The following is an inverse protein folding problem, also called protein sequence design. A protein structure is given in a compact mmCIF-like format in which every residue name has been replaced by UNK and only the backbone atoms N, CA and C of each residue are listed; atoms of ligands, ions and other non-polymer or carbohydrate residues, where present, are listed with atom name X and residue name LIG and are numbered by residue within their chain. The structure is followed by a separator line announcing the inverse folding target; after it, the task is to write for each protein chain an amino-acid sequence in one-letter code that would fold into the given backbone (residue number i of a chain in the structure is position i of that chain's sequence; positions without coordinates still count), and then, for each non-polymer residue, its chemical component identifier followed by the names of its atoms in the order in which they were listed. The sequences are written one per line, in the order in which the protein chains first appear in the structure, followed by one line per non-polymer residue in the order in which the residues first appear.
data_IF_592221080261
#
_entry.id   IF_592221080261
#
_cell.length_a   1.000
_cell.length_b   1.000
_cell.length_c   1.000
_cell.angle_alpha   90.00
_cell.angle_beta   90.00
_cell.angle_gamma   90.00
#
_symmetry.space_group_name_H-M   'P 1'
#
loop_
_entity.id
_entity.type
_entity.pdbx_description
1 polymer ?
#
# COMPACT_ATOMS: atom_id res chain seq x y z
N UNK A 1 -28.58 -0.74 20.25
CA UNK A 1 -29.37 -0.84 19.44
C UNK A 1 -30.50 -2.35 19.28
N UNK A 2 -30.74 -2.52 20.93
CA UNK A 2 -32.24 -3.21 21.50
C UNK A 2 -31.61 -4.47 20.72
N UNK A 3 -31.38 -4.95 20.19
CA UNK A 3 -31.42 -7.01 18.96
C UNK A 3 -30.17 -7.28 20.62
N UNK A 4 -30.78 -8.50 21.03
CA UNK A 4 -29.83 -9.40 21.75
C UNK A 4 -28.72 -10.37 21.17
N UNK A 5 -27.98 -9.88 21.31
CA UNK A 5 -26.87 -11.10 20.55
C UNK A 5 -26.80 -12.28 21.48
N UNK A 6 -26.92 -13.33 21.38
CA UNK A 6 -26.48 -14.66 21.74
C UNK A 6 -25.61 -15.55 22.04
N UNK A 7 -24.38 -14.91 21.30
CA UNK A 7 -23.07 -15.82 21.15
C UNK A 7 -21.99 -15.97 22.18
N UNK A 8 -21.73 -16.67 22.43
CA UNK A 8 -21.04 -17.52 23.46
C UNK A 8 -19.33 -17.52 23.25
N UNK A 9 -19.36 -17.94 21.64
CA UNK A 9 -17.82 -18.00 21.70
C UNK A 9 -17.89 -17.92 19.26
N UNK A 10 -16.26 -17.51 19.07
CA UNK A 10 -16.33 -17.49 17.63
C UNK A 10 -17.14 -18.45 16.72
N UNK A 11 -16.63 -19.67 17.65
CA UNK A 11 -17.52 -20.39 16.42
C UNK A 11 -19.10 -20.65 17.06
N UNK A 12 -19.83 -19.86 17.45
CA UNK A 12 -21.24 -19.83 17.20
C UNK A 12 -22.11 -18.61 15.79
N UNK A 13 -20.87 -17.84 16.15
CA UNK A 13 -20.60 -16.92 14.75
C UNK A 13 -20.34 -17.77 13.74
N UNK A 14 -18.93 -18.36 13.57
CA UNK A 14 -18.73 -19.28 12.47
C UNK A 14 -20.00 -20.01 11.40
N UNK A 15 -20.54 -20.54 12.63
CA UNK A 15 -21.53 -21.47 11.98
C UNK A 15 -22.86 -20.75 12.06
N UNK A 16 -22.81 -19.59 12.04
CA UNK A 16 -24.18 -18.79 11.65
C UNK A 16 -23.52 -17.88 10.02
N UNK A 17 -22.66 -17.88 10.29
CA UNK A 17 -22.02 -17.40 8.61
C UNK A 17 -22.11 -17.96 7.85
N UNK A 18 -21.72 -19.77 8.19
CA UNK A 18 -21.86 -21.07 7.51
C UNK A 18 -23.44 -20.94 7.07
N UNK A 19 -24.25 -20.98 7.65
CA UNK A 19 -25.64 -21.22 7.42
C UNK A 19 -26.25 -19.82 6.59
N UNK A 20 -25.74 -18.81 6.97
CA UNK A 20 -26.44 -17.47 6.19
C UNK A 20 -25.89 -17.34 4.89
N UNK A 21 -24.82 -17.43 4.34
CA UNK A 21 -24.08 -17.27 3.31
C UNK A 21 -23.45 -17.83 2.59
N UNK A 22 -23.98 -18.30 1.19
CA UNK A 22 -23.56 -19.55 0.76
C UNK A 22 -22.42 -20.01 0.10
N UNK A 23 -21.74 -18.79 0.00
CA UNK A 23 -20.31 -18.86 -0.30
C UNK A 23 -18.81 -19.33 1.21
N UNK A 24 -20.03 -19.21 2.21
CA UNK A 24 -19.17 -20.13 3.30
C UNK A 24 -19.86 -21.43 3.98
N UNK A 25 -20.64 -22.04 3.19
CA UNK A 25 -21.07 -23.01 3.52
C UNK A 25 -19.96 -24.60 3.74
N UNK A 26 -20.25 -24.81 4.89
CA UNK A 26 -19.43 -25.78 5.00
C UNK A 26 -18.06 -25.91 5.75
N UNK A 27 -18.42 -24.33 6.08
CA UNK A 27 -16.87 -23.67 6.97
C UNK A 27 -17.23 -23.89 8.53
N UNK A 28 -16.12 -24.70 8.76
CA UNK A 28 -16.11 -25.30 10.43
C UNK A 28 -14.89 -24.68 10.96
N UNK A 29 -14.59 -24.65 12.40
CA UNK A 29 -14.05 -24.08 12.97
C UNK A 29 -12.58 -25.28 13.22
N UNK A 30 -13.50 -26.22 13.46
CA UNK A 30 -12.02 -27.37 13.54
C UNK A 30 -11.26 -27.58 12.43
N UNK A 31 -12.04 -27.48 10.90
CA UNK A 31 -11.40 -28.02 9.95
C UNK A 31 -10.21 -26.43 9.71
N UNK A 32 -10.60 -25.07 9.85
CA UNK A 32 -10.06 -24.39 9.59
C UNK A 32 -8.86 -24.41 10.61
N UNK A 33 -8.72 -24.85 11.64
CA UNK A 33 -7.54 -25.40 12.88
C UNK A 33 -6.13 -26.15 11.70
N UNK A 34 -6.86 -27.07 11.00
CA UNK A 34 -6.21 -28.02 10.60
C UNK A 34 -5.88 -28.09 8.87
N UNK A 35 -6.44 -27.66 8.54
CA UNK A 35 -6.04 -27.94 6.94
C UNK A 35 -6.37 -26.91 5.70
N UNK A 36 -6.82 -25.66 7.25
CA UNK A 36 -7.71 -24.48 6.33
C UNK A 36 -9.41 -24.86 5.21
N UNK A 37 -9.46 -23.85 5.03
CA UNK A 37 -10.91 -23.52 3.78
C UNK A 37 -10.76 -22.93 2.47
N UNK A 38 -11.20 -23.16 2.01
CA UNK A 38 -11.08 -22.48 0.13
C UNK A 38 -12.75 -21.64 0.44
N UNK A 39 -13.36 -20.97 0.69
CA UNK A 39 -14.56 -20.56 0.61
C UNK A 39 -15.29 -20.58 -0.91
N UNK A 40 -14.53 -20.62 -2.20
CA UNK A 40 -15.36 -21.01 -3.49
C UNK A 40 -15.46 -22.55 -4.20
N UNK A 41 -14.76 -23.16 -3.46
CA UNK A 41 -14.93 -24.83 -3.58
C UNK A 41 -16.19 -25.29 -3.70
N UNK A 42 -17.25 -24.91 -2.86
CA UNK A 42 -19.10 -25.57 -3.29
C UNK A 42 -19.64 -24.97 -4.03
N UNK A 43 -19.02 -23.81 -4.23
CA UNK A 43 -20.04 -23.09 -5.41
C UNK A 43 -19.46 -23.54 -7.22
N UNK A 44 -18.10 -23.83 -7.11
CA UNK A 44 -17.25 -23.90 -7.99
C UNK A 44 -17.75 -25.42 -8.53
N UNK A 45 -17.86 -26.45 -8.10
CA UNK A 45 -19.18 -27.50 -8.57
C UNK A 45 -20.17 -27.29 -9.08
N UNK A 46 -20.94 -26.74 -8.52
CA UNK A 46 -22.70 -26.75 -8.38
C UNK A 46 -22.53 -25.43 -9.76
N UNK A 47 -21.98 -24.75 -9.91
CA UNK A 47 -22.08 -24.09 -11.15
C UNK A 47 -21.31 -24.49 -12.33
N UNK A 48 -22.43 -23.91 -13.28
CA UNK A 48 -21.88 -24.47 -14.92
C UNK A 48 -20.70 -22.84 -14.91
N UNK A 49 -19.51 -23.13 -15.62
CA UNK A 49 -18.21 -22.60 -15.68
C UNK A 49 -19.03 -21.33 -17.15
N UNK A 50 -18.29 -20.25 -16.13
CA UNK A 50 -19.41 -19.01 -17.16
C UNK A 50 -18.49 -18.94 -18.12
N UNK A 51 -19.02 -18.38 -19.88
CA UNK A 51 -18.57 -18.23 -20.90
C UNK A 51 -17.32 -17.05 -20.70
N UNK A 52 -15.99 -17.21 -20.77
CA UNK A 52 -15.20 -16.19 -20.46
C UNK A 52 -15.25 -14.72 -21.78
N UNK A 53 -15.65 -13.98 -21.26
CA UNK A 53 -15.36 -12.84 -22.30
C UNK A 53 -13.45 -12.57 -21.96
N UNK A 54 -13.82 -11.59 -23.41
CA UNK A 54 -11.87 -11.30 -23.82
C UNK A 54 -12.62 -9.91 -24.13
N UNK A 55 -12.46 -8.83 -23.36
CA UNK A 55 -12.59 -7.04 -23.88
C UNK A 55 -10.86 -6.91 -23.11
N UNK A 56 -10.71 -6.21 -24.83
CA UNK A 56 -9.34 -5.09 -24.52
C UNK A 56 -10.17 -3.54 -24.09
N UNK A 57 -9.38 -3.56 -23.01
CA UNK A 57 -9.07 -2.26 -22.47
C UNK A 57 -8.67 -1.26 -23.26
N UNK A 58 -9.12 -0.48 -23.64
CA UNK A 58 -8.80 1.34 -24.52
C UNK A 58 -7.73 1.67 -23.37
N UNK A 59 -6.47 2.07 -23.74
CA UNK A 59 -5.59 3.11 -23.05
C UNK A 59 -6.54 4.22 -22.57
N UNK A 60 -6.88 4.33 -21.08
CA UNK A 60 -7.12 5.83 -20.65
C UNK A 60 -6.30 6.67 -20.01
N UNK A 61 -5.60 7.52 -20.97
CA UNK A 61 -4.99 8.66 -21.05
C UNK A 61 -5.38 9.69 -20.14
N UNK A 62 -5.10 9.28 -18.86
CA UNK A 62 -5.38 9.98 -17.82
C UNK A 62 -3.93 10.63 -17.77
N UNK A 63 -3.97 11.98 -18.23
CA UNK A 63 -2.30 12.55 -18.82
C UNK A 63 -2.19 12.92 -17.14
N UNK A 64 -0.89 12.51 -17.12
CA UNK A 64 -0.01 12.78 -15.97
C UNK A 64 0.39 14.63 -16.43
N UNK A 65 -0.74 15.00 -15.44
CA UNK A 65 -0.38 16.46 -15.74
C UNK A 65 0.76 17.48 -15.52
N UNK A 66 1.53 17.30 -16.50
CA UNK A 66 3.10 17.75 -16.36
C UNK A 66 2.82 19.50 -15.42
N UNK A 67 4.01 19.75 -14.53
CA UNK A 67 3.45 20.38 -13.71
C UNK A 67 5.22 20.97 -13.57
N UNK A 68 5.38 22.40 -14.50
CA UNK A 68 6.84 22.61 -14.60
C UNK A 68 7.32 22.95 -13.05
N UNK A 69 6.45 23.60 -11.79
CA UNK A 69 6.42 23.81 -10.42
C UNK A 69 6.94 22.63 -9.83
N UNK A 70 6.49 21.42 -10.18
CA UNK A 70 6.62 20.03 -9.43
C UNK A 70 7.07 19.36 -10.37
N UNK A 71 8.00 18.89 -11.32
CA UNK A 71 8.49 18.18 -11.85
C UNK A 71 8.55 16.35 -11.75
N UNK A 72 8.61 16.06 -10.82
CA UNK A 72 8.49 14.92 -10.42
C UNK A 72 7.02 14.15 -9.74
N UNK A 73 6.53 12.63 -10.03
CA UNK A 73 5.23 12.31 -9.50
C UNK A 73 6.09 11.24 -8.14
N UNK A 74 5.08 11.41 -7.10
CA UNK A 74 5.72 10.85 -5.97
C UNK A 74 4.68 9.41 -6.21
N UNK A 75 5.18 8.43 -6.31
CA UNK A 75 4.59 7.05 -5.83
C UNK A 75 4.96 6.50 -4.12
N UNK A 76 3.78 5.70 -3.95
CA UNK A 76 3.52 5.81 -2.37
C UNK A 76 3.59 4.21 -2.27
N UNK A 77 3.90 3.24 -1.31
CA UNK A 77 3.44 1.71 -1.27
C UNK A 77 3.72 1.53 -0.15
N UNK A 78 3.71 -0.14 0.15
CA UNK A 78 4.24 -0.99 1.39
C UNK A 78 6.04 -0.70 1.39
N UNK A 79 6.58 -0.56 2.30
CA UNK A 79 7.95 -1.32 2.56
C UNK A 79 7.71 -2.64 3.04
N UNK A 80 8.44 -3.54 2.88
CA UNK A 80 8.81 -4.87 3.40
C UNK A 80 9.23 -5.07 4.62
N UNK A 81 9.56 -3.95 5.27
CA UNK A 81 10.09 -4.20 7.00
C UNK A 81 8.58 -3.64 7.39
N UNK A 82 7.84 -3.01 6.89
CA UNK A 82 6.96 -2.58 8.41
C UNK A 82 5.64 -2.41 7.52
N UNK A 83 4.46 -2.81 8.18
CA UNK A 83 3.30 -3.27 7.85
C UNK A 83 2.30 -2.12 8.92
N UNK A 84 2.42 -1.13 9.42
CA UNK A 84 1.61 -0.22 9.95
C UNK A 84 2.03 -1.03 11.78
N UNK A 85 0.83 -0.68 12.85
CA UNK A 85 0.80 -0.83 13.84
C UNK A 85 1.61 -1.81 14.26
N UNK A 86 1.85 -2.85 13.96
CA UNK A 86 1.79 -4.47 15.02
C UNK A 86 3.91 -4.34 14.22
N UNK A 87 3.84 -4.06 13.36
CA UNK A 87 5.44 -4.16 12.83
C UNK A 87 6.22 -2.93 13.42
N UNK A 88 5.61 -1.86 14.35
CA UNK A 88 6.16 -0.69 15.17
C UNK A 88 6.57 -1.48 16.43
N UNK A 89 5.72 -1.79 16.77
CA UNK A 89 6.04 -2.65 18.59
C UNK A 89 7.07 -3.68 18.04
N UNK A 90 7.57 -3.99 17.48
CA UNK A 90 8.58 -4.77 17.33
C UNK A 90 10.05 -4.13 17.29
N UNK A 91 10.67 -4.23 18.63
CA UNK A 91 12.55 -3.55 18.40
C UNK A 91 12.93 -4.15 17.38
N UNK A 92 12.90 -5.37 17.46
CA UNK A 92 13.77 -6.17 16.26
C UNK A 92 13.63 -5.27 14.38
N UNK A 93 12.26 -5.09 14.28
CA UNK A 93 11.92 -4.80 12.99
C UNK A 93 12.21 -3.13 12.87
N UNK A 94 12.06 -2.66 13.79
CA UNK A 94 12.05 -1.12 13.93
C UNK A 94 13.81 -0.61 13.92
N UNK A 95 14.53 -1.86 14.53
CA UNK A 95 16.33 -1.62 14.07
C UNK A 95 16.90 -1.55 12.74
N UNK A 96 15.64 -2.72 11.98
CA UNK A 96 16.27 -3.37 10.91
C UNK A 96 15.46 -2.11 9.62
N UNK A 97 14.80 -1.12 9.91
CA UNK A 97 14.26 -0.28 9.21
C UNK A 97 13.99 0.68 10.17
N UNK A 98 15.01 1.62 10.83
CA UNK A 98 14.75 2.60 11.44
C UNK A 98 14.93 4.37 10.83
N UNK A 99 14.41 4.21 9.69
CA UNK A 99 14.50 5.55 8.59
C UNK A 99 14.02 5.04 7.28
N UNK A 100 12.91 6.06 7.44
CA UNK A 100 12.09 6.32 5.72
C UNK A 100 13.11 6.68 4.96
N UNK A 101 13.13 6.25 3.72
CA UNK A 101 14.04 7.03 2.52
C UNK A 101 13.44 7.92 1.69
N UNK A 102 13.67 8.54 0.72
CA UNK A 102 12.99 8.51 -0.40
C UNK A 102 14.16 8.58 -1.36
N UNK A 103 13.27 7.51 -2.64
CA UNK A 103 13.97 6.74 -3.41
C UNK A 103 14.14 7.18 -4.83
N UNK A 104 15.17 7.92 -4.98
CA UNK A 104 15.19 8.40 -6.64
C UNK A 104 16.52 7.79 -7.11
N UNK A 105 16.08 8.51 -8.52
CA UNK A 105 16.74 7.84 -9.86
C UNK A 105 17.72 8.41 -9.57
N UNK A 106 19.15 7.40 -10.13
CA UNK A 106 20.35 7.87 -10.08
C UNK A 106 21.04 9.10 -11.11
N UNK A 107 20.34 9.24 -12.25
CA UNK A 107 20.11 10.02 -12.97
C UNK A 107 19.69 11.69 -12.08
N UNK A 108 18.21 12.06 -11.94
CA UNK A 108 17.65 12.65 -11.55
C UNK A 108 18.49 13.28 -10.23
N UNK A 109 19.03 12.45 -9.23
CA UNK A 109 19.41 12.56 -8.22
C UNK A 109 20.97 13.19 -8.59
N UNK A 110 21.57 12.93 -9.87
CA UNK A 110 22.79 13.79 -10.12
C UNK A 110 22.30 15.65 -10.56
N UNK A 111 21.07 15.04 -11.63
CA UNK A 111 20.62 16.35 -12.12
C UNK A 111 20.91 17.15 -10.79
N UNK A 112 19.91 16.92 -9.54
CA UNK A 112 19.20 17.33 -8.78
C UNK A 112 20.58 18.21 -7.66
N UNK A 113 22.06 17.73 -7.45
CA UNK A 113 23.00 17.64 -6.75
C UNK A 113 23.01 16.38 -5.43
N UNK A 114 22.02 15.90 -5.60
CA UNK A 114 22.13 15.07 -4.61
C UNK A 114 22.87 13.48 -4.41
N UNK A 115 22.97 13.59 -3.43
CA UNK A 115 23.56 12.16 -3.22
C UNK A 115 23.13 11.50 -1.90
N UNK A 116 23.27 10.07 -2.09
CA UNK A 116 22.95 9.10 -0.87
C UNK A 116 22.92 9.31 0.30
N UNK A 117 22.20 9.65 1.20
CA UNK A 117 21.79 9.88 2.59
C UNK A 117 22.05 11.39 2.84
N UNK A 118 21.90 12.29 1.88
CA UNK A 118 21.68 13.91 2.02
C UNK A 118 19.67 14.18 2.73
N UNK A 119 20.07 14.58 3.24
CA UNK A 119 18.86 15.57 3.85
C UNK A 119 17.94 16.19 3.01
N UNK A 120 17.03 15.97 2.15
CA UNK A 120 15.95 16.45 1.29
C UNK A 120 14.78 16.82 1.87
N UNK A 121 14.13 18.12 1.21
CA UNK A 121 13.27 18.10 1.25
C UNK A 121 11.91 18.00 -0.11
N UNK A 122 11.05 17.29 0.16
CA UNK A 122 9.95 16.96 -0.79
C UNK A 122 8.87 17.98 -1.01
N UNK A 123 8.29 18.37 -1.59
CA UNK A 123 7.02 19.31 -1.79
C UNK A 123 5.54 18.90 -2.53
N UNK A 124 4.62 19.28 -2.09
CA UNK A 124 3.67 18.94 -3.17
C UNK A 124 2.97 20.35 -2.76
N UNK A 125 1.68 20.38 -3.86
CA UNK A 125 0.34 21.50 -3.71
C UNK A 125 0.19 21.66 -1.82
N UNK A 126 -0.16 20.17 -1.54
CA UNK A 126 -1.08 20.08 -0.31
C UNK A 126 0.27 20.01 0.78
N UNK A 127 1.38 19.86 0.71
CA UNK A 127 2.14 19.68 2.10
C UNK A 127 3.75 19.71 2.08
N UNK A 128 4.73 19.32 2.63
CA UNK A 128 6.50 19.42 2.88
C UNK A 128 6.79 18.79 3.70
N UNK A 129 8.04 17.64 2.70
CA UNK A 129 8.29 16.33 4.22
C UNK A 129 9.63 16.80 4.28
N UNK A 130 10.81 15.85 5.40
CA UNK A 130 12.22 16.33 4.90
C UNK A 130 12.19 15.01 5.10
N UNK A 131 13.18 14.76 4.50
CA UNK A 131 13.73 12.72 4.45
C UNK A 131 15.21 12.47 3.77
N UNK A 132 15.81 11.46 4.10
CA UNK A 132 16.95 11.02 3.50
C UNK A 132 16.71 10.64 1.92
N UNK A 133 17.44 10.76 1.20
CA UNK A 133 17.60 10.71 0.18
C UNK A 133 18.38 9.53 -0.20
N UNK A 134 17.86 8.44 -1.06
CA UNK A 134 18.53 7.40 -1.24
C UNK A 134 18.68 6.71 -3.06
N UNK A 135 19.56 6.72 -3.52
CA UNK A 135 19.55 7.02 -5.07
C UNK A 135 19.38 4.90 -5.55
N UNK A 136 18.79 4.59 -5.85
CA UNK A 136 18.70 3.97 -6.56
C UNK A 136 18.42 3.93 -8.02
N UNK A 137 18.44 2.24 -8.85
CA UNK A 137 18.25 2.28 -10.09
C UNK A 137 16.55 1.42 -10.30
N UNK A 138 15.80 1.77 -9.44
CA UNK A 138 14.46 0.60 -9.45
C UNK A 138 13.55 1.94 -9.19
N UNK A 139 13.71 3.18 -9.33
CA UNK A 139 12.61 4.18 -9.24
C UNK A 139 12.95 4.78 -10.91
N UNK A 140 11.96 4.88 -11.80
CA UNK A 140 12.27 5.15 -12.72
C UNK A 140 12.68 6.82 -12.80
N UNK A 141 13.04 7.15 -14.06
CA UNK A 141 13.27 8.68 -14.01
C UNK A 141 11.90 9.59 -14.19
N UNK A 142 11.71 10.77 -13.24
CA UNK A 142 10.74 11.30 -13.00
C UNK A 142 9.69 11.12 -11.80
N UNK A 143 10.23 10.35 -11.57
CA UNK A 143 9.26 9.38 -10.05
C UNK A 143 10.35 9.79 -8.97
N UNK A 144 9.58 9.83 -7.83
CA UNK A 144 10.45 9.64 -6.36
C UNK A 144 8.92 8.51 -5.57
N UNK A 145 10.10 7.86 -4.86
CA UNK A 145 9.05 6.71 -3.98
C UNK A 145 9.39 7.05 -2.30
N UNK A 146 8.31 6.82 -1.58
CA UNK A 146 8.61 7.10 -0.21
C UNK A 146 7.44 6.30 0.23
N UNK A 147 7.74 5.44 0.77
CA UNK A 147 7.33 4.32 1.87
C UNK A 147 5.89 4.99 2.59
N UNK A 148 4.96 4.24 2.28
CA UNK A 148 3.63 5.25 3.74
C UNK A 148 3.30 3.93 5.09
N UNK A 149 4.31 3.34 5.16
CA UNK A 149 4.23 2.52 6.67
C UNK A 149 4.94 2.76 8.02
N UNK A 150 5.37 4.43 7.98
CA UNK A 150 6.22 4.97 9.10
C UNK A 150 5.20 5.98 9.59
N UNK A 151 5.42 5.90 10.66
CA UNK A 151 4.14 6.83 11.52
C UNK A 151 4.99 8.67 11.56
N UNK A 152 6.12 8.69 11.91
CA UNK A 152 6.82 9.37 11.84
C UNK A 152 7.38 10.14 10.80
N UNK A 153 6.72 9.80 9.49
CA UNK A 153 6.37 10.22 7.94
C UNK A 153 4.89 10.39 7.68
N UNK A 154 4.78 11.61 7.60
CA UNK A 154 3.14 11.35 7.58
C UNK A 154 3.04 11.69 5.87
N UNK A 155 3.04 10.50 5.07
CA UNK A 155 3.38 10.87 3.69
C UNK A 155 1.95 11.05 3.01
N UNK A 156 1.00 10.72 3.79
CA UNK A 156 -0.15 11.71 3.17
C UNK A 156 -0.33 13.11 2.83
N UNK A 157 0.40 13.27 3.88
CA UNK A 157 0.02 15.05 4.07
C UNK A 157 0.40 15.41 2.36
N UNK A 158 1.22 15.16 1.81
CA UNK A 158 2.14 15.26 0.14
C UNK A 158 0.69 14.80 -0.62
N UNK A 159 -0.25 13.88 -0.55
CA UNK A 159 -1.16 13.57 -1.09
C UNK A 159 -2.26 14.42 -2.00
N UNK A 160 -2.78 14.61 -2.86
CA UNK A 160 -3.83 15.53 -3.36
C UNK A 160 -5.06 13.73 -3.92
N UNK A 161 -5.93 15.06 -4.48
CA UNK A 161 -6.73 14.16 -5.74
C UNK A 161 -5.76 13.84 -6.77
N UNK A 162 -5.65 12.83 -6.55
CA UNK A 162 -5.41 11.66 -7.94
C UNK A 162 -3.73 11.80 -7.88
N UNK A 163 -2.88 11.72 -9.16
CA UNK A 163 -1.59 11.89 -9.18
C UNK A 163 -0.27 12.99 -8.54
N UNK A 164 -0.07 12.57 -7.74
CA UNK A 164 0.80 13.57 -6.69
C UNK A 164 2.15 13.93 -7.37
N UNK A 165 2.14 15.19 -7.78
CA UNK A 165 3.38 15.97 -8.09
C UNK A 165 4.18 16.84 -7.31
N UNK A 166 5.58 16.44 -7.00
CA UNK A 166 6.58 16.61 -5.92
C UNK A 166 8.08 17.81 -6.25
N UNK A 167 8.30 17.89 -5.91
CA UNK A 167 9.39 18.80 -6.27
C UNK A 167 10.54 18.55 -4.90
N UNK A 168 11.55 18.02 -5.32
CA UNK A 168 12.86 17.62 -4.37
C UNK A 168 13.60 19.25 -4.41
N UNK A 169 14.36 19.16 -3.06
CA UNK A 169 15.25 20.26 -3.00
C UNK A 169 16.22 19.51 -2.00
N UNK A 170 17.55 19.63 -2.10
CA UNK A 170 18.35 19.29 -0.86
C UNK A 170 18.28 20.76 0.24
N UNK A 171 18.16 19.95 0.97
CA UNK A 171 18.35 20.97 2.71
C UNK A 171 20.45 21.17 3.12
N UNK A 172 20.42 22.16 3.48
CA UNK A 172 21.47 22.40 3.73
C UNK A 172 21.48 22.03 5.37
#
# INVERSE_FOLDING_TARGET
MGHEYHYTTSKDIVDEIGKGVPIYEGIEVNRLRRKGFHWILSLYYKTKAAVYRFEVASKKTNAITSNKKYPFILLTGSSLRHQGTYSRNSESLISLASECFVEINRKDAKKADIVNGDNIKIESAQGKLKLKAKTTGRVPEGAVFISENYEWVPVNTLRGNGYTNVKISKTK
#
